data_IF_132351324404
#
_entry.id   IF_132351324404
#
_cell.length_a   1.000
_cell.length_b   1.000
_cell.length_c   1.000
_cell.angle_alpha   90.00
_cell.angle_beta   90.00
_cell.angle_gamma   90.00
#
_symmetry.space_group_name_H-M   'P 1'
#
loop_
_entity.id
_entity.type
_entity.pdbx_description
1 polymer ?
#
# COMPACT_ATOMS: atom_id res chain seq x y z
N UNK A 1 -14.14 -16.03 -9.30
CA UNK A 1 -14.48 -16.16 -8.03
C UNK A 1 -14.21 -17.81 -7.18
N UNK A 2 -13.14 -17.95 -5.92
CA UNK A 2 -13.14 -18.86 -5.29
C UNK A 2 -14.33 -19.42 -4.74
N UNK A 3 -14.90 -21.08 -4.77
CA UNK A 3 -16.06 -21.31 -4.27
C UNK A 3 -15.27 -21.67 -2.23
N UNK A 4 -16.45 -20.68 -1.51
CA UNK A 4 -15.59 -20.67 -0.35
C UNK A 4 -16.51 -21.46 0.56
N UNK A 5 -17.64 -22.37 0.46
CA UNK A 5 -18.27 -23.14 0.99
C UNK A 5 -17.48 -24.35 1.76
N UNK A 6 -17.25 -24.17 2.84
CA UNK A 6 -16.65 -25.35 3.80
C UNK A 6 -15.23 -25.27 4.01
N UNK A 7 -14.68 -23.73 3.56
CA UNK A 7 -13.46 -23.90 3.20
C UNK A 7 -12.54 -23.16 4.73
N UNK A 8 -11.60 -23.63 5.13
CA UNK A 8 -10.99 -22.78 6.41
C UNK A 8 -10.15 -21.95 6.13
N UNK A 9 -10.05 -20.45 6.57
CA UNK A 9 -10.04 -19.31 5.98
C UNK A 9 -8.52 -19.20 7.24
N UNK A 10 -7.64 -19.02 6.90
CA UNK A 10 -6.23 -18.43 7.49
C UNK A 10 -5.96 -16.99 7.01
N UNK A 11 -6.57 -16.32 8.76
CA UNK A 11 -6.26 -14.73 8.56
C UNK A 11 -4.48 -14.89 9.14
N UNK A 12 -3.68 -14.26 7.87
CA UNK A 12 -2.13 -13.93 8.23
C UNK A 12 -1.70 -12.45 8.60
N UNK A 13 -1.05 -12.76 10.22
CA UNK A 13 -1.33 -11.23 10.70
C UNK A 13 0.87 -11.39 11.04
N UNK A 14 0.62 -10.54 11.92
CA UNK A 14 2.11 -9.44 12.90
C UNK A 14 3.01 -9.86 11.46
N UNK A 15 3.71 -10.78 11.63
CA UNK A 15 5.53 -10.93 10.43
C UNK A 15 6.35 -10.05 11.38
N UNK A 16 7.57 -9.42 11.10
CA UNK A 16 8.40 -9.32 11.52
C UNK A 16 8.97 -8.35 10.74
N UNK A 17 8.25 -6.87 10.25
CA UNK A 17 8.43 -5.54 10.00
C UNK A 17 8.05 -4.83 11.30
N UNK A 18 8.24 -3.58 10.88
CA UNK A 18 8.14 -2.57 11.99
C UNK A 18 6.36 -2.38 12.25
N UNK A 19 5.80 -2.16 11.27
CA UNK A 19 4.22 -2.26 11.05
C UNK A 19 3.57 -3.37 11.94
N UNK A 20 4.30 -4.53 12.57
CA UNK A 20 3.80 -5.64 13.15
C UNK A 20 2.62 -5.30 13.61
N UNK A 21 2.28 -4.31 14.85
CA UNK A 21 1.19 -3.87 15.23
C UNK A 21 -0.27 -3.84 14.80
N UNK A 22 0.08 -3.34 13.51
CA UNK A 22 -0.92 -2.50 12.64
C UNK A 22 -0.96 -3.66 11.93
N UNK A 23 -0.58 -5.05 11.62
CA UNK A 23 -0.62 -6.21 10.93
C UNK A 23 -1.45 -6.79 11.99
N UNK A 24 -1.36 -6.70 13.19
CA UNK A 24 -2.54 -7.75 14.32
C UNK A 24 -3.44 -7.23 14.64
N UNK A 25 -3.35 -5.64 14.44
CA UNK A 25 -4.86 -5.11 14.79
C UNK A 25 -5.63 -5.44 13.55
N UNK A 26 -5.54 -4.94 11.98
CA UNK A 26 -5.73 -5.54 10.57
C UNK A 26 -6.52 -7.23 10.91
N UNK A 27 -5.15 -7.81 11.56
CA UNK A 27 -5.50 -9.18 11.31
C UNK A 27 -7.07 -9.47 12.25
N UNK A 28 -7.06 -9.17 13.50
CA UNK A 28 -7.76 -9.12 14.27
C UNK A 28 -8.90 -8.80 13.75
N UNK A 29 -9.40 -7.34 13.18
CA UNK A 29 -10.65 -7.22 12.72
C UNK A 29 -10.74 -8.20 11.87
N UNK A 30 -10.28 -8.12 10.64
CA UNK A 30 -10.50 -8.95 9.35
C UNK A 30 -11.03 -10.70 10.12
N UNK A 31 -10.54 -11.31 10.82
CA UNK A 31 -10.49 -12.52 12.14
C UNK A 31 -12.20 -12.28 11.84
N UNK A 32 -12.27 -11.37 12.82
CA UNK A 32 -13.57 -10.85 13.72
C UNK A 32 -14.94 -10.58 12.63
N UNK A 33 -14.45 -9.90 11.36
CA UNK A 33 -15.49 -10.30 10.03
C UNK A 33 -15.82 -11.49 9.58
N UNK A 34 -14.92 -12.48 9.37
CA UNK A 34 -14.67 -13.46 9.06
C UNK A 34 -15.53 -14.41 9.49
N UNK A 35 -15.22 -14.35 10.95
CA UNK A 35 -16.24 -15.20 12.21
C UNK A 35 -17.31 -15.18 11.94
N UNK A 36 -17.81 -13.60 11.59
CA UNK A 36 -19.13 -13.18 11.99
C UNK A 36 -19.69 -13.24 10.78
N UNK A 37 -19.02 -13.75 9.87
CA UNK A 37 -19.71 -14.27 8.31
C UNK A 37 -20.17 -15.69 8.10
N UNK A 38 -19.75 -16.22 9.53
CA UNK A 38 -20.08 -18.15 9.51
C UNK A 38 -19.13 -18.66 9.00
N UNK A 39 -17.84 -18.08 9.11
CA UNK A 39 -16.72 -18.93 7.91
C UNK A 39 -16.20 -19.50 8.93
N UNK A 40 -15.37 -20.62 8.88
CA UNK A 40 -14.39 -21.34 9.43
C UNK A 40 -13.07 -20.74 9.51
N UNK A 41 -12.21 -20.05 10.79
CA UNK A 41 -11.31 -18.79 10.55
C UNK A 41 -10.65 -19.44 11.81
N UNK A 42 -8.74 -18.98 11.61
CA UNK A 42 -7.90 -19.15 12.51
C UNK A 42 -7.20 -17.90 11.57
N UNK A 43 -6.43 -17.45 13.08
CA UNK A 43 -5.40 -16.11 13.42
C UNK A 43 -4.06 -16.82 13.32
N UNK A 44 -3.35 -16.74 12.27
CA UNK A 44 -2.19 -16.89 12.13
C UNK A 44 -1.31 -16.20 12.14
N UNK A 45 -0.45 -15.85 12.96
CA UNK A 45 1.11 -14.93 13.46
C UNK A 45 2.34 -15.57 13.09
N UNK A 46 2.50 -14.98 11.58
CA UNK A 46 3.50 -14.99 10.58
C UNK A 46 5.47 -15.16 10.88
N UNK A 47 5.59 -15.94 11.05
CA UNK A 47 6.85 -15.97 11.20
C UNK A 47 7.50 -17.17 11.07
N UNK A 48 9.01 -17.73 10.89
CA UNK A 48 9.70 -18.40 10.36
C UNK A 48 8.90 -20.21 10.17
N UNK A 49 7.83 -20.73 10.89
CA UNK A 49 7.07 -21.50 11.01
C UNK A 49 6.07 -21.52 10.04
N UNK A 50 5.68 -20.72 9.60
CA UNK A 50 4.28 -20.45 8.93
C UNK A 50 3.73 -21.17 7.95
N UNK A 51 4.63 -22.18 7.43
CA UNK A 51 4.19 -22.86 6.41
C UNK A 51 4.30 -24.22 6.93
N UNK A 52 4.93 -24.55 8.35
CA UNK A 52 4.19 -25.64 8.85
C UNK A 52 2.55 -25.58 9.83
N UNK A 53 2.54 -24.30 10.24
CA UNK A 53 1.36 -24.05 10.63
C UNK A 53 0.37 -24.06 9.95
N UNK A 54 0.29 -23.64 8.24
CA UNK A 54 -0.48 -23.64 7.31
C UNK A 54 -1.13 -24.57 6.95
N UNK A 55 -0.17 -26.02 6.90
CA UNK A 55 -0.46 -27.20 6.60
C UNK A 55 -1.41 -27.78 7.96
N UNK A 56 -0.70 -27.66 9.07
CA UNK A 56 -0.85 -28.22 10.40
C UNK A 56 -2.40 -27.72 10.77
N UNK A 57 -2.61 -26.70 10.30
CA UNK A 57 -4.03 -25.85 10.50
C UNK A 57 -5.44 -26.35 9.16
N UNK A 58 -4.51 -26.47 8.37
CA UNK A 58 -5.37 -27.78 6.76
C UNK A 58 -5.92 -26.12 6.37
N UNK A 59 -5.30 -25.19 5.99
CA UNK A 59 -6.23 -23.83 5.80
C UNK A 59 -5.82 -24.20 4.41
N UNK A 60 -7.32 -23.56 3.65
CA UNK A 60 -7.57 -23.95 2.39
C UNK A 60 -7.23 -22.56 1.48
N UNK A 61 -7.37 -21.06 2.27
CA UNK A 61 -7.42 -20.08 1.37
C UNK A 61 -6.86 -18.90 2.68
N UNK A 62 -6.17 -18.43 2.08
CA UNK A 62 -4.98 -17.60 3.01
C UNK A 62 -5.39 -15.52 2.92
N UNK A 63 -6.01 -15.26 4.29
CA UNK A 63 -6.45 -13.58 4.05
C UNK A 63 -5.25 -13.26 4.31
N UNK A 64 -4.71 -12.47 3.42
CA UNK A 64 -3.25 -11.78 4.11
C UNK A 64 -3.42 -10.64 4.92
N UNK A 65 -3.22 -9.94 5.22
CA UNK A 65 -3.00 -8.73 6.90
C UNK A 65 -1.50 -8.28 7.09
N UNK A 66 -1.07 -8.65 6.02
CA UNK A 66 0.65 -8.49 7.11
C UNK A 66 0.96 -6.79 6.56
N UNK A 67 1.91 -6.22 6.48
CA UNK A 67 2.74 -5.10 6.24
C UNK A 67 3.90 -5.20 6.38
N UNK A 68 4.82 -4.18 5.08
CA UNK A 68 6.11 -4.28 4.81
C UNK A 68 6.46 -5.39 4.72
N UNK A 69 8.06 -5.93 4.65
CA UNK A 69 8.38 -7.41 4.63
C UNK A 69 8.11 -8.49 5.99
N UNK A 70 7.67 -9.72 4.97
CA UNK A 70 7.77 -10.33 4.39
C UNK A 70 6.39 -10.70 3.29
N UNK A 71 5.44 -9.40 3.89
CA UNK A 71 3.91 -9.07 3.41
C UNK A 71 3.71 -8.41 1.98
N UNK A 72 4.34 -7.98 1.81
CA UNK A 72 4.32 -6.78 0.71
C UNK A 72 5.14 -7.04 -0.47
N UNK A 73 5.99 -7.70 -0.29
CA UNK A 73 7.64 -7.75 -1.27
C UNK A 73 7.35 -9.12 -2.33
N UNK A 74 6.17 -9.59 -1.99
CA UNK A 74 6.17 -11.09 -2.83
C UNK A 74 6.61 -12.04 -2.21
N UNK A 75 7.33 -11.99 -0.78
CA UNK A 75 7.48 -13.24 -0.57
C UNK A 75 6.34 -14.15 0.55
N UNK A 76 5.61 -14.13 1.36
CA UNK A 76 4.37 -14.98 1.74
C UNK A 76 3.80 -15.37 0.30
N UNK A 77 3.65 -14.44 -0.71
CA UNK A 77 2.66 -14.38 -1.70
C UNK A 77 3.20 -15.68 -2.77
N UNK A 78 4.84 -15.79 -2.87
CA UNK A 78 5.48 -16.48 -3.26
C UNK A 78 5.54 -18.15 -2.62
N UNK A 79 5.53 -18.27 -1.29
CA UNK A 79 5.19 -19.38 -0.68
C UNK A 79 3.85 -19.87 -0.46
N UNK A 80 2.82 -19.08 -0.81
CA UNK A 80 1.46 -19.86 -0.74
C UNK A 80 1.05 -20.14 -2.40
N UNK A 81 2.06 -19.47 -3.36
CA UNK A 81 1.58 -19.87 -4.50
C UNK A 81 2.22 -21.38 -4.45
N UNK A 82 3.76 -21.85 -4.20
CA UNK A 82 4.33 -23.33 -3.63
C UNK A 82 3.52 -23.94 -3.44
N UNK A 83 2.91 -23.84 -2.17
CA UNK A 83 1.83 -24.60 -1.23
C UNK A 83 0.67 -24.91 -2.12
N UNK A 84 0.09 -24.22 -3.02
CA UNK A 84 -1.19 -23.79 -3.73
C UNK A 84 -2.48 -23.62 -2.76
N UNK A 85 -1.87 -23.17 -1.53
CA UNK A 85 -3.11 -22.44 -1.32
C UNK A 85 -3.25 -21.08 -1.73
N UNK A 86 -4.84 -20.67 -2.06
CA UNK A 86 -5.16 -19.28 -2.70
C UNK A 86 -5.09 -18.31 -1.71
N UNK A 87 -5.21 -17.07 -2.16
CA UNK A 87 -4.68 -15.90 -1.22
C UNK A 87 -5.19 -14.83 -1.61
N UNK A 88 -6.03 -13.54 -0.59
CA UNK A 88 -6.41 -12.14 -0.85
C UNK A 88 -5.10 -11.26 -1.42
N UNK A 89 -5.87 -10.19 -1.90
CA UNK A 89 -4.66 -8.95 -2.42
C UNK A 89 -3.70 -9.57 -4.33
N UNK A 90 -2.92 -8.48 -4.22
CA UNK A 90 -2.22 -9.13 -5.52
C UNK A 90 -0.89 -9.85 -5.18
N UNK A 91 -0.50 -10.49 -6.29
CA UNK A 91 0.38 -11.85 -6.50
C UNK A 91 1.52 -10.96 -6.55
N UNK A 92 2.91 -11.88 -6.46
CA UNK A 92 3.95 -11.96 -6.49
C UNK A 92 4.81 -10.73 -6.82
N UNK A 93 4.68 -10.50 -8.23
CA UNK A 93 5.08 -9.40 -9.34
C UNK A 93 4.71 -8.35 -8.82
N UNK A 94 3.03 -8.15 -8.68
CA UNK A 94 2.73 -7.09 -8.14
C UNK A 94 3.07 -6.26 -6.62
N UNK A 95 3.53 -7.07 -5.92
CA UNK A 95 3.91 -7.28 -4.38
C UNK A 95 5.23 -6.48 -4.52
N UNK A 96 6.13 -7.11 -5.38
CA UNK A 96 7.42 -7.39 -5.60
C UNK A 96 8.23 -5.45 -6.13
N UNK A 97 7.04 -5.55 -7.37
CA UNK A 97 7.43 -4.11 -7.81
C UNK A 97 6.67 -2.92 -7.40
N UNK A 98 5.84 -3.44 -6.63
CA UNK A 98 5.34 -1.94 -5.74
C UNK A 98 6.08 -1.47 -4.80
N UNK A 99 7.11 -2.48 -3.75
CA UNK A 99 7.76 -2.33 -2.98
C UNK A 99 9.17 -1.51 -2.83
N UNK A 100 9.53 -1.74 -4.44
CA UNK A 100 10.57 -1.04 -4.85
C UNK A 100 10.49 0.41 -5.72
N UNK A 101 10.27 1.07 -5.12
CA UNK A 101 10.09 2.64 -5.85
C UNK A 101 10.44 2.83 -7.14
N UNK A 102 11.99 2.48 -7.04
CA UNK A 102 12.63 3.11 -8.58
C UNK A 102 11.61 1.97 -9.54
N UNK A 103 11.62 0.36 -9.06
CA UNK A 103 10.62 -0.09 -9.89
C UNK A 103 9.30 0.36 -10.23
N UNK A 104 8.47 0.98 -9.31
CA UNK A 104 7.02 1.42 -9.56
C UNK A 104 7.41 2.93 -10.26
N UNK A 105 8.57 3.41 -10.50
CA UNK A 105 8.90 4.76 -11.19
C UNK A 105 9.15 4.37 -12.62
N UNK A 106 9.75 3.24 -13.46
CA UNK A 106 9.79 2.81 -14.24
C UNK A 106 8.76 2.65 -14.62
N UNK A 107 7.84 1.59 -14.44
CA UNK A 107 6.66 0.98 -14.72
C UNK A 107 5.71 2.42 -14.95
N UNK A 108 5.42 3.36 -14.02
CA UNK A 108 5.14 4.41 -14.56
C UNK A 108 5.11 5.13 -15.60
N UNK A 109 6.66 5.77 -15.78
CA UNK A 109 6.97 6.09 -16.66
C UNK A 109 6.91 5.29 -18.13
N UNK A 110 6.83 4.30 -18.40
CA UNK A 110 6.72 2.83 -19.37
C UNK A 110 5.32 2.87 -20.08
N UNK A 111 4.37 3.25 -18.69
CA UNK A 111 3.09 2.81 -19.44
C UNK A 111 2.71 4.35 -19.24
N UNK A 112 3.34 5.65 -19.10
CA UNK A 112 2.87 6.56 -19.17
C UNK A 112 1.53 7.49 -18.30
N UNK A 113 2.13 6.53 -17.12
CA UNK A 113 1.14 6.66 -15.77
C UNK A 113 2.00 8.24 -14.82
N UNK A 114 1.66 9.19 -15.08
CA UNK A 114 2.36 10.73 -14.26
C UNK A 114 2.69 10.39 -12.99
N UNK A 115 4.01 10.96 -12.90
CA UNK A 115 4.84 10.77 -11.72
C UNK A 115 5.23 11.96 -11.64
N UNK A 116 6.12 12.57 -10.49
CA UNK A 116 7.40 13.20 -10.73
C UNK A 116 8.77 13.04 -11.02
N UNK A 117 9.33 13.82 -11.66
CA UNK A 117 10.37 13.72 -12.13
C UNK A 117 11.42 13.31 -10.96
N UNK A 118 12.05 11.98 -11.19
CA UNK A 118 13.18 11.11 -10.29
C UNK A 118 14.02 11.23 -10.63
N UNK A 119 15.45 10.75 -10.01
CA UNK A 119 17.17 10.22 -10.58
C UNK A 119 17.05 9.16 -9.09
N UNK A 120 18.05 8.56 -9.41
CA UNK A 120 18.68 7.56 -8.27
C UNK A 120 19.47 7.81 -8.12
N UNK A 121 20.22 7.77 -7.00
CA UNK A 121 21.86 7.84 -6.33
C UNK A 121 22.02 6.53 -5.49
N UNK A 122 22.63 6.26 -6.43
CA UNK A 122 23.52 5.04 -5.70
C UNK A 122 25.10 5.13 -4.40
N UNK A 123 24.78 5.07 -3.45
CA UNK A 123 25.96 4.79 -2.62
C UNK A 123 27.38 5.01 -3.25
N UNK A 124 28.00 5.66 -3.17
CA UNK A 124 29.55 5.35 -3.73
C UNK A 124 29.84 6.23 -5.47
N UNK A 125 28.58 6.25 -5.69
CA UNK A 125 28.54 6.86 -7.47
C UNK A 125 28.63 7.91 -7.22
N UNK A 126 28.80 8.79 -8.26
CA UNK A 126 28.57 10.05 -8.55
C UNK A 126 26.91 10.24 -8.69
N UNK A 127 26.93 11.61 -8.53
CA UNK A 127 25.40 12.22 -9.14
C UNK A 127 25.64 13.51 -9.39
N UNK A 128 24.46 13.70 -10.38
CA UNK A 128 24.13 15.11 -10.85
C UNK A 128 23.41 16.20 -9.96
N UNK A 129 24.09 17.18 -10.33
CA UNK A 129 23.49 18.55 -9.60
C UNK A 129 21.96 18.52 -9.47
N UNK A 130 21.36 18.58 -8.07
CA UNK A 130 19.91 18.25 -7.62
C UNK A 130 19.43 19.99 -8.13
N UNK A 131 18.13 20.35 -8.11
CA UNK A 131 17.24 20.93 -8.22
C UNK A 131 16.42 21.01 -7.18
N UNK A 132 16.40 22.14 -6.20
CA UNK A 132 15.41 21.44 -5.29
C UNK A 132 14.26 22.97 -5.59
N UNK A 133 13.19 22.41 -4.81
CA UNK A 133 13.34 21.48 -3.44
C UNK A 133 12.87 19.93 -3.90
N UNK A 134 13.27 18.75 -3.49
CA UNK A 134 12.93 17.61 -3.79
C UNK A 134 12.90 17.03 -2.53
N UNK A 135 12.01 15.52 -2.49
CA UNK A 135 12.11 14.59 -1.52
C UNK A 135 13.00 13.29 -1.97
N UNK A 136 13.81 12.88 -0.79
CA UNK A 136 14.46 11.86 -0.51
C UNK A 136 14.31 11.02 0.04
N UNK A 137 14.33 10.01 -0.56
CA UNK A 137 13.36 8.35 0.67
C UNK A 137 14.70 7.30 -0.17
N UNK A 138 14.44 6.28 0.89
CA UNK A 138 15.26 4.59 0.38
C UNK A 138 13.66 4.15 -0.31
N UNK A 139 14.46 3.46 -1.46
CA UNK A 139 14.36 2.51 -2.30
C UNK A 139 12.77 1.72 -2.19
N UNK A 140 12.63 0.97 -1.58
CA UNK A 140 12.04 -0.08 -0.51
C UNK A 140 11.62 0.09 1.10
N UNK A 141 11.77 0.90 1.71
CA UNK A 141 11.23 1.25 2.71
C UNK A 141 9.27 1.21 2.93
N UNK A 142 9.07 1.17 3.57
CA UNK A 142 7.51 1.42 3.69
C UNK A 142 7.51 2.89 4.54
N UNK A 143 5.95 3.00 4.73
CA UNK A 143 5.20 4.01 6.22
C UNK A 143 6.43 4.80 6.39
N UNK A 144 6.86 5.91 4.98
CA UNK A 144 7.34 6.74 4.81
C UNK A 144 8.76 7.24 6.06
N UNK A 145 9.63 5.31 6.28
CA UNK A 145 10.45 5.77 6.91
C UNK A 145 11.88 6.18 6.21
N UNK A 146 12.55 7.01 6.90
CA UNK A 146 13.58 7.72 5.93
C UNK A 146 13.45 8.72 5.10
N UNK A 147 12.50 8.84 4.88
CA UNK A 147 11.56 10.22 4.10
C UNK A 147 12.36 11.70 4.65
N UNK A 148 12.60 12.63 3.38
CA UNK A 148 13.36 13.79 3.58
C UNK A 148 12.67 14.53 2.76
N UNK A 149 12.14 16.31 3.05
CA UNK A 149 11.96 16.93 2.04
C UNK A 149 13.00 17.83 2.14
N UNK A 150 13.50 18.23 1.39
CA UNK A 150 14.84 19.02 1.31
C UNK A 150 14.37 20.40 0.64
N UNK A 151 14.96 20.99 0.90
CA UNK A 151 15.28 22.75 0.15
C UNK A 151 16.29 23.12 0.03
N UNK A 152 17.49 22.54 -0.24
CA UNK A 152 19.20 23.01 -0.24
C UNK A 152 20.31 21.81 -0.08
N UNK A 153 21.25 22.48 -0.39
CA UNK A 153 22.11 21.14 -0.05
C UNK A 153 22.66 20.88 1.19
N UNK A 154 21.94 21.24 1.84
CA UNK A 154 23.24 20.98 3.53
C UNK A 154 21.85 19.85 4.04
N UNK A 155 20.79 20.68 4.08
CA UNK A 155 19.59 19.33 4.33
C UNK A 155 19.64 17.97 3.44
N UNK A 156 20.29 18.17 1.64
CA UNK A 156 20.38 17.56 1.04
C UNK A 156 20.98 16.04 1.49
N UNK A 157 22.50 16.78 2.05
CA UNK A 157 23.50 16.11 2.10
C UNK A 157 23.19 15.14 3.41
N UNK A 158 22.27 15.28 4.67
CA UNK A 158 21.94 14.87 5.54
C UNK A 158 20.64 14.24 5.65
N UNK A 159 19.91 14.36 4.57
CA UNK A 159 19.16 13.42 3.94
C UNK A 159 19.21 12.33 2.84
N UNK A 160 20.22 12.30 2.03
CA UNK A 160 21.31 11.10 1.96
C UNK A 160 21.52 10.50 2.72
N UNK A 161 22.68 11.03 3.71
CA UNK A 161 23.02 10.29 4.55
C UNK A 161 21.82 9.46 5.32
N UNK A 162 20.82 9.82 5.87
CA UNK A 162 19.74 9.26 6.19
C UNK A 162 19.61 8.09 5.66
N UNK A 163 18.99 8.19 4.16
CA UNK A 163 18.43 7.41 3.76
C UNK A 163 19.41 5.92 3.15
N UNK A 164 20.66 6.22 2.72
CA UNK A 164 21.86 5.06 2.89
C UNK A 164 22.11 4.62 4.58
N UNK A 165 21.60 5.04 5.24
CA UNK A 165 21.33 4.46 6.15
C UNK A 165 20.78 2.71 6.36
N UNK A 166 19.79 3.10 5.49
CA UNK A 166 18.44 2.05 5.23
C UNK A 166 18.71 0.98 3.93
N UNK A 167 19.38 1.48 2.79
CA UNK A 167 19.53 1.22 1.50
C UNK A 167 20.61 1.66 1.11
N UNK A 168 21.44 0.59 0.18
CA UNK A 168 22.64 1.52 -0.87
C UNK A 168 22.05 2.10 -2.15
N UNK A 169 20.79 2.08 -2.62
CA UNK A 169 19.90 2.92 -3.39
C UNK A 169 18.80 3.64 -3.20
N UNK A 170 19.20 5.33 -3.34
CA UNK A 170 17.99 5.83 -2.87
C UNK A 170 16.97 6.69 -4.16
N UNK A 171 16.10 7.02 -3.74
CA UNK A 171 14.88 7.81 -5.25
C UNK A 171 14.88 9.21 -4.68
N UNK A 172 15.72 10.40 -5.31
CA UNK A 172 15.10 11.38 -5.42
C UNK A 172 14.13 11.96 -6.32
N UNK A 173 13.43 12.77 -6.06
CA UNK A 173 11.90 12.86 -6.70
C UNK A 173 12.33 14.40 -6.64
N UNK A 174 10.98 14.98 -7.35
CA UNK A 174 10.49 16.93 -7.53
C UNK A 174 9.76 16.73 -6.42
N UNK A 175 9.96 18.01 -5.52
CA UNK A 175 8.72 17.89 -4.61
C UNK A 175 7.78 18.43 -5.75
N UNK A 176 6.26 17.53 -4.98
CA UNK A 176 5.23 18.53 -5.24
C UNK A 176 4.37 19.06 -4.22
N UNK A 177 4.33 20.39 -4.76
CA UNK A 177 3.31 21.09 -3.89
C UNK A 177 1.85 20.55 -4.01
N UNK A 178 0.85 20.13 -2.95
CA UNK A 178 -0.98 20.35 -3.63
C UNK A 178 -1.54 19.55 -2.57
N UNK A 179 -2.39 19.02 -2.97
CA UNK A 179 -3.40 18.25 -1.72
C UNK A 179 -2.91 16.74 -1.82
N UNK A 180 -2.96 15.90 -0.83
CA UNK A 180 -2.35 14.84 -0.56
C UNK A 180 -3.85 13.91 -0.81
N UNK A 181 -4.16 13.06 -1.87
CA UNK A 181 -5.43 12.07 -2.04
C UNK A 181 -4.91 10.58 -2.32
N UNK A 182 -6.03 9.68 -2.00
CA UNK A 182 -5.57 8.35 -2.11
C UNK A 182 -6.64 7.55 -3.05
N UNK A 183 -6.91 6.90 -3.89
CA UNK A 183 -7.62 5.91 -4.70
C UNK A 183 -7.55 4.40 -4.84
N UNK A 184 -8.21 4.13 -3.79
CA UNK A 184 -8.46 2.53 -3.73
C UNK A 184 -9.13 1.97 -5.08
N UNK A 185 -8.84 0.60 -4.94
CA UNK A 185 -9.55 -0.57 -6.20
C UNK A 185 -9.90 -1.42 -5.50
N UNK A 186 -11.30 -1.91 -5.98
CA UNK A 186 -11.32 -3.30 -5.06
C UNK A 186 -12.38 -3.69 -6.62
N UNK A 187 -11.65 -4.89 -7.00
CA UNK A 187 -11.75 -5.96 -7.51
C UNK A 187 -11.75 -5.46 -9.20
N UNK A 188 -10.97 -4.40 -9.62
CA UNK A 188 -11.12 -4.13 -10.94
C UNK A 188 -11.99 -2.57 -10.85
N UNK A 189 -12.51 -2.45 -9.70
CA UNK A 189 -13.47 -1.32 -9.33
C UNK A 189 -12.75 -0.01 -8.64
N UNK A 190 -13.25 1.31 -9.10
CA UNK A 190 -12.24 2.14 -8.30
C UNK A 190 -13.50 2.71 -6.85
N UNK A 191 -13.07 3.03 -6.11
CA UNK A 191 -13.38 3.16 -4.59
C UNK A 191 -13.51 4.98 -5.01
N UNK A 192 -13.91 5.75 -3.89
CA UNK A 192 -14.44 7.14 -3.84
C UNK A 192 -12.79 7.43 -3.42
N UNK A 193 -12.05 8.50 -4.30
CA UNK A 193 -11.37 9.24 -4.03
C UNK A 193 -11.22 9.62 -2.20
N UNK A 194 -10.25 10.04 -1.78
CA UNK A 194 -10.13 10.29 -0.26
C UNK A 194 -8.91 11.55 -0.44
N UNK A 195 -9.33 12.35 0.10
CA UNK A 195 -8.46 13.59 0.77
C UNK A 195 -7.61 13.41 1.71
N UNK A 196 -6.47 13.66 1.73
CA UNK A 196 -6.14 13.13 3.37
C UNK A 196 -5.72 14.43 3.43
N UNK A 197 -6.35 15.05 5.00
CA UNK A 197 -5.41 16.09 5.50
C UNK A 197 -4.84 15.52 6.91
N UNK A 198 -3.31 15.88 6.95
CA UNK A 198 -2.77 15.40 7.99
C UNK A 198 -3.05 16.77 8.92
N UNK A 199 -2.93 16.68 10.09
CA UNK A 199 -2.92 17.49 11.52
C UNK A 199 -1.04 18.25 11.40
N UNK A 200 -0.19 17.45 11.01
CA UNK A 200 1.13 17.99 10.95
C UNK A 200 1.34 18.05 9.48
N UNK A 201 2.84 18.72 9.40
CA UNK A 201 3.05 19.03 8.06
C UNK A 201 3.09 18.02 6.91
N UNK A 202 3.26 16.61 7.03
CA UNK A 202 3.38 15.99 5.89
C UNK A 202 2.75 15.00 6.54
N UNK A 203 1.73 13.49 5.61
CA UNK A 203 1.26 12.59 6.01
C UNK A 203 2.49 11.40 6.54
N UNK A 204 3.02 11.18 7.35
CA UNK A 204 4.07 10.40 8.55
C UNK A 204 3.41 9.55 8.89
N UNK A 205 4.32 8.41 9.64
CA UNK A 205 4.01 7.43 10.13
C UNK A 205 3.21 7.37 11.26
N UNK A 206 3.30 8.76 12.12
CA UNK A 206 2.17 8.59 13.43
C UNK A 206 0.87 9.46 13.03
N UNK A 207 0.51 10.36 12.09
CA UNK A 207 -0.56 10.58 10.86
C UNK A 207 -0.87 9.11 10.62
N UNK A 208 -0.55 8.69 9.96
CA UNK A 208 -0.75 7.19 9.40
C UNK A 208 -1.77 6.62 10.22
N UNK A 209 -0.93 6.04 11.56
CA UNK A 209 -1.71 5.17 12.23
C UNK A 209 -2.15 5.64 14.07
N UNK A 210 -1.66 7.06 14.09
CA UNK A 210 -2.61 7.96 15.06
C UNK A 210 -3.98 8.22 15.26
N UNK A 211 -5.12 7.70 15.60
CA UNK A 211 -6.44 8.38 15.71
C UNK A 211 -6.73 9.95 15.95
N UNK A 212 -7.07 10.47 14.90
CA UNK A 212 -7.20 11.74 15.14
C UNK A 212 -6.33 12.72 14.54
N UNK A 213 -4.78 11.91 14.13
CA UNK A 213 -3.70 13.22 13.44
C UNK A 213 -3.68 12.96 12.05
N UNK A 214 -4.99 12.53 11.34
CA UNK A 214 -5.10 13.04 10.00
C UNK A 214 -7.35 13.15 10.00
N UNK A 215 -7.18 13.95 8.63
CA UNK A 215 -8.73 13.61 8.48
C UNK A 215 -9.19 13.11 7.34
N UNK A 216 -10.01 12.21 7.26
CA UNK A 216 -10.42 11.70 5.85
C UNK A 216 -11.43 12.37 4.74
N UNK A 217 -11.55 12.87 3.72
CA UNK A 217 -12.56 13.92 3.62
C UNK A 217 -13.33 12.85 2.07
N UNK A 218 -14.10 12.54 2.01
CA UNK A 218 -15.19 11.80 1.19
C UNK A 218 -16.15 11.90 0.77
N UNK A 219 -16.07 12.25 -1.17
CA UNK A 219 -14.71 12.16 -1.77
C UNK A 219 -14.09 13.65 -1.20
N UNK A 220 -13.03 13.78 -1.79
CA UNK A 220 -11.95 14.73 -1.91
C UNK A 220 -12.25 15.62 -2.33
N UNK A 221 -12.09 16.69 -1.80
CA UNK A 221 -12.35 18.45 -2.09
C UNK A 221 -12.38 18.96 -3.50
N UNK A 222 -12.19 18.20 -4.70
CA UNK A 222 -11.73 18.33 -5.79
C UNK A 222 -13.13 17.89 -7.46
N UNK A 223 -12.77 18.87 -8.27
CA UNK A 223 -14.13 19.10 -9.13
C UNK A 223 -14.21 17.22 -9.55
N UNK A 224 -15.33 17.18 -10.44
CA UNK A 224 -15.56 15.89 -10.80
C UNK A 224 -14.58 15.10 -11.63
N UNK A 225 -14.59 16.38 -12.28
CA UNK A 225 -13.08 15.38 -13.75
C UNK A 225 -12.43 15.21 -13.41
N UNK A 226 -11.46 16.22 -12.57
CA UNK A 226 -10.57 15.57 -11.72
C UNK A 226 -10.32 14.30 -11.11
N UNK A 227 -11.30 14.15 -10.50
CA UNK A 227 -11.62 12.76 -9.55
C UNK A 227 -11.90 11.74 -10.24
N UNK A 228 -12.46 11.84 -11.65
CA UNK A 228 -12.84 10.72 -12.32
C UNK A 228 -11.26 10.49 -13.23
N UNK A 229 -10.84 11.70 -13.56
CA UNK A 229 -9.04 11.29 -13.82
C UNK A 229 -8.40 10.45 -13.18
N UNK A 230 -7.88 10.65 -11.75
CA UNK A 230 -7.78 10.26 -10.38
C UNK A 230 -7.99 8.48 -10.70
N UNK A 231 -9.15 8.30 -10.42
CA UNK A 231 -10.02 6.88 -10.66
C UNK A 231 -9.32 6.45 -11.68
N UNK A 232 -9.26 6.86 -12.80
CA UNK A 232 -8.93 6.30 -13.96
C UNK A 232 -7.34 6.06 -14.23
N UNK A 233 -6.41 6.70 -13.33
CA UNK A 233 -5.15 6.59 -13.18
C UNK A 233 -4.99 5.63 -12.29
N UNK A 234 -5.66 5.61 -11.35
CA UNK A 234 -5.48 4.36 -10.41
C UNK A 234 -5.81 2.91 -10.66
N UNK A 235 -7.11 2.88 -11.62
CA UNK A 235 -7.47 1.48 -12.11
C UNK A 235 -5.92 1.21 -13.67
N UNK A 236 -5.50 2.26 -14.41
CA UNK A 236 -4.06 2.18 -14.83
C UNK A 236 -3.17 1.52 -13.95
N UNK A 237 -2.83 2.13 -12.89
CA UNK A 237 -1.72 1.48 -12.30
C UNK A 237 -2.07 0.08 -12.04
N UNK A 238 -3.67 0.01 -11.30
CA UNK A 238 -3.60 -1.66 -11.21
C UNK A 238 -3.50 -2.74 -12.28
N UNK A 239 -4.03 -2.51 -13.58
CA UNK A 239 -3.81 -3.23 -14.18
C UNK A 239 -2.61 -3.42 -15.08
N UNK A 240 -1.46 -2.21 -14.92
CA UNK A 240 -0.22 -2.52 -15.32
C UNK A 240 0.78 -3.11 -14.53
N UNK A 241 0.30 -3.16 -13.04
CA UNK A 241 1.09 -3.97 -12.02
C UNK A 241 0.39 -4.90 -12.22
N UNK A 242 -0.70 -5.42 -12.97
CA UNK A 242 -1.62 -6.97 -12.54
C UNK A 242 -1.60 -7.71 -11.19
N UNK A 243 -2.67 -6.55 -10.67
CA UNK A 243 -3.03 -6.07 -9.26
C UNK A 243 -4.55 -6.95 -9.30
N UNK A 244 -4.57 -8.04 -8.52
CA UNK A 244 -5.60 -8.38 -7.69
C UNK A 244 -6.68 -7.88 -6.42
N UNK A 245 -7.32 -8.26 -6.47
CA UNK A 245 -8.36 -8.06 -5.14
C UNK A 245 -8.30 -6.45 -4.84
N UNK A 246 -7.49 -6.23 -3.88
CA UNK A 246 -7.13 -5.02 -3.72
C UNK A 246 -6.16 -4.25 -3.61
N UNK A 247 -5.81 -3.21 -3.96
CA UNK A 247 -5.33 -2.11 -3.80
C UNK A 247 -5.20 -0.42 -3.74
N UNK A 248 -4.48 0.07 -2.92
CA UNK A 248 -4.44 1.79 -3.02
C UNK A 248 -3.45 2.32 -3.65
N UNK A 249 -3.93 3.57 -4.64
CA UNK A 249 -3.02 4.32 -5.11
C UNK A 249 -2.85 5.85 -4.47
N UNK A 250 -1.76 6.25 -4.26
CA UNK A 250 -1.42 7.36 -3.28
C UNK A 250 -0.65 8.38 -4.07
N UNK A 251 -1.14 9.82 -4.15
CA UNK A 251 -1.12 10.70 -4.99
C UNK A 251 -0.84 12.17 -4.75
N UNK A 252 -0.41 13.09 -5.35
CA UNK A 252 -0.28 14.61 -5.32
C UNK A 252 -1.32 15.26 -6.10
N UNK A 253 -2.16 15.94 -5.94
CA UNK A 253 -2.95 17.12 -7.11
C UNK A 253 -2.46 18.53 -6.83
N UNK A 254 -1.66 19.15 -7.60
CA UNK A 254 -1.23 20.32 -7.67
C UNK A 254 -2.35 21.08 -7.70
N UNK A 255 -1.85 22.29 -7.76
CA UNK A 255 -2.58 23.64 -7.78
C UNK A 255 -3.37 24.32 -9.17
N UNK A 256 -2.74 22.85 -9.98
CA UNK A 256 -2.98 23.38 -11.43
C UNK A 256 -4.00 21.94 -12.32
N UNK A 257 -4.54 21.01 -10.74
CA UNK A 257 -5.06 20.03 -11.06
C UNK A 257 -4.43 18.96 -11.73
N UNK A 258 -3.21 19.01 -11.56
CA UNK A 258 -1.94 17.84 -12.31
C UNK A 258 -1.84 16.88 -10.96
N UNK A 259 -2.24 15.61 -11.58
CA UNK A 259 -1.90 14.42 -10.83
C UNK A 259 -0.59 13.67 -10.88
N UNK A 260 -0.16 13.40 -9.82
CA UNK A 260 1.46 12.91 -9.61
C UNK A 260 1.33 11.41 -9.27
N UNK A 261 1.42 10.41 -9.32
CA UNK A 261 1.36 9.19 -8.46
C UNK A 261 2.58 9.08 -7.73
N UNK A 262 2.81 8.69 -6.56
CA UNK A 262 3.82 8.65 -5.41
C UNK A 262 3.62 7.17 -5.65
N UNK A 263 2.73 6.56 -5.23
CA UNK A 263 3.42 5.22 -4.75
C UNK A 263 2.14 3.78 -4.73
N UNK A 264 2.29 2.86 -5.14
CA UNK A 264 0.85 1.54 -5.12
C UNK A 264 1.15 0.94 -3.92
N UNK A 265 0.10 0.96 -2.74
CA UNK A 265 -0.33 -0.37 -1.46
C UNK A 265 -0.65 -1.65 -2.29
N UNK A 266 -0.27 -2.74 -2.19
CA UNK A 266 -0.77 -3.88 -2.89
C UNK A 266 -1.29 -4.55 -1.45
N UNK A 267 -1.53 -4.46 -0.41
CA UNK A 267 -1.79 -4.72 0.77
C UNK A 267 -2.21 -3.20 1.60
N UNK A 268 -3.45 -2.70 1.50
CA UNK A 268 -4.04 -1.62 1.85
C UNK A 268 -4.43 -2.26 3.25
N UNK A 269 -4.40 -1.17 4.84
CA UNK A 269 -4.54 -1.28 6.32
C UNK A 269 -6.52 -1.65 6.28
N UNK A 270 -6.50 -2.70 7.02
CA UNK A 270 -7.86 -2.74 7.35
C UNK A 270 -8.39 -2.71 8.34
N UNK A 271 -7.38 -1.72 9.35
CA UNK A 271 -7.84 -0.93 10.76
C UNK A 271 -9.18 0.03 10.69
N UNK A 272 -9.77 0.12 11.51
CA UNK A 272 -10.78 1.15 11.63
C UNK A 272 -10.42 2.31 11.43
N UNK A 273 -9.00 3.25 11.27
CA UNK A 273 -8.15 4.38 10.61
C UNK A 273 -7.59 4.08 9.28
N UNK A 274 -8.24 2.98 8.75
CA UNK A 274 -7.26 2.86 7.51
C UNK A 274 -8.24 3.32 6.57
N UNK A 275 -7.82 3.88 5.70
CA UNK A 275 -8.03 4.36 4.53
C UNK A 275 -9.61 4.05 3.23
N UNK A 276 -8.88 2.73 3.39
CA UNK A 276 -9.60 1.69 2.15
C UNK A 276 -10.79 1.18 2.70
N UNK A 277 -10.97 0.73 3.89
CA UNK A 277 -12.60 0.92 4.71
C UNK A 277 -13.34 1.87 4.83
N UNK A 278 -12.49 3.04 4.88
CA UNK A 278 -13.15 4.29 4.82
C UNK A 278 -14.23 4.49 3.20
N UNK A 279 -13.46 4.46 2.71
CA UNK A 279 -13.38 4.99 1.15
C UNK A 279 -15.02 3.44 0.70
N UNK A 280 -14.46 2.44 1.27
CA UNK A 280 -15.50 1.34 0.98
C UNK A 280 -17.01 1.83 1.53
N UNK A 281 -16.91 1.67 2.64
CA UNK A 281 -17.99 2.60 3.77
C UNK A 281 -18.76 3.56 3.21
N UNK A 282 -18.31 4.82 2.64
CA UNK A 282 -19.10 5.65 1.62
C UNK A 282 -19.45 5.21 0.67
N UNK A 283 -19.56 4.12 0.23
CA UNK A 283 -20.45 3.22 -1.09
C UNK A 283 -21.48 2.61 -0.31
N UNK A 284 -21.35 2.85 1.49
CA UNK A 284 -22.46 1.68 2.08
C UNK A 284 -22.32 0.29 1.96
N UNK A 285 -20.76 -0.27 2.03
CA UNK A 285 -20.16 -1.25 2.10
C UNK A 285 -20.02 -1.21 3.88
N UNK A 286 -20.62 -2.29 4.54
CA UNK A 286 -19.97 -2.24 5.64
C UNK A 286 -18.64 -3.49 5.43
N UNK A 287 -18.31 -3.27 6.82
CA UNK A 287 -16.86 -3.76 6.75
C UNK A 287 -16.52 -5.39 6.93
N UNK A 288 -17.96 -5.93 7.16
CA UNK A 288 -18.30 -7.78 7.00
C UNK A 288 -17.97 -7.75 5.09
N UNK A 289 -19.15 -7.12 4.79
CA UNK A 289 -19.19 -6.93 2.67
C UNK A 289 -17.90 -6.68 2.77
N UNK A 290 -17.13 -5.60 3.09
CA UNK A 290 -15.64 -5.30 1.97
C UNK A 290 -14.59 -6.89 2.14
N UNK A 291 -14.72 -7.03 3.73
CA UNK A 291 -13.84 -8.65 3.91
C UNK A 291 -14.38 -9.48 3.02
N UNK A 292 -15.72 -9.89 2.70
CA UNK A 292 -16.32 -10.91 1.90
C UNK A 292 -15.80 -10.39 0.32
N UNK A 293 -16.04 -9.39 -0.39
CA UNK A 293 -15.53 -9.08 -1.34
C UNK A 293 -14.14 -9.16 -1.81
N UNK A 294 -13.23 -8.82 -0.83
CA UNK A 294 -12.03 -9.60 -0.90
C UNK A 294 -11.71 -10.79 -0.89
N UNK A 295 -12.22 -11.53 0.39
CA UNK A 295 -12.18 -12.56 0.34
C UNK A 295 -12.48 -13.54 -0.88
N UNK A 296 -13.58 -13.51 -1.55
CA UNK A 296 -14.05 -13.60 -2.93
C UNK A 296 -12.61 -13.52 -4.35
N UNK A 297 -12.36 -12.82 -3.82
CA UNK A 297 -10.82 -12.46 -4.80
C UNK A 297 -9.50 -12.99 -4.64
N UNK A 298 -9.81 -14.15 -3.65
CA UNK A 298 -8.85 -15.01 -3.98
C UNK A 298 -8.54 -15.85 -4.82
N UNK A 299 -7.42 -16.16 -5.50
CA UNK A 299 -6.80 -17.44 -6.37
C UNK A 299 -5.56 -17.99 -6.01
#
# INVERSE_FOLDING_TARGET
MINLKNKKIGVLCGGTSSEREISLMSGKAVYNAIKKLGFKTVLIDVNKNVAQKLVKEKIDVAYITLHGTPGEDGTIQGMLEVMGIPYTGCGVFSSSASIDKIISKKIFESAKIPTAKWTIIEKLKPFEEIEYPVVVKPASQGSAIGISIVKNKKEFEKAVKLAFSYEDRILVEKYIKGIEITAGVLNGKPLPVIEIVPKGKFYDFKSKYTVGQSTHIIPARLPEKVLKKIQNIALKVYDEFRCNGTCRVDMIVDQNNDIYVLELNTLPGMTQTSLFPDAAKSMGLSFEDLVLEILKSAK
#
